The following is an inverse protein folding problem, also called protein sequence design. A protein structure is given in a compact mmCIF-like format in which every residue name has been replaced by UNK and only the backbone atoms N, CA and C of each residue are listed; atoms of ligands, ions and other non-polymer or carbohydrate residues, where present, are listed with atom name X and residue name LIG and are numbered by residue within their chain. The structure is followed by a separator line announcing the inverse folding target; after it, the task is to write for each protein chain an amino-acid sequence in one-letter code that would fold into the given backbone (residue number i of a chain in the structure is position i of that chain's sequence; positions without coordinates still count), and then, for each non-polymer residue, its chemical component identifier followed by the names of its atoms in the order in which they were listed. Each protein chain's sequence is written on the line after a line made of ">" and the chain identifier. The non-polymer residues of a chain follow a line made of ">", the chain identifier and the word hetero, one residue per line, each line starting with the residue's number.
data_IF_892393667607
#
_entry.id   IF_892393667607
#
_cell.length_a   1.000
_cell.length_b   1.000
_cell.length_c   1.000
_cell.angle_alpha   90.00
_cell.angle_beta   90.00
_cell.angle_gamma   90.00
#
_symmetry.space_group_name_H-M   'P 1'
#
loop_
_entity.id
_entity.type
_entity.pdbx_description
1 polymer ?
#
# COMPACT_ATOMS: atom_id res chain seq x y z
N UNK A 1 -44.21 -3.41 -6.29
CA UNK A 1 -43.29 -2.76 -7.09
C UNK A 1 -44.21 -2.46 -8.57
N UNK A 2 -45.11 -1.76 -9.30
CA UNK A 2 -44.92 -1.59 -10.51
C UNK A 2 -43.74 -1.74 -11.60
N UNK A 3 -44.18 -1.87 -12.80
CA UNK A 3 -43.07 -2.41 -13.52
C UNK A 3 -42.68 -0.75 -13.94
N UNK A 4 -43.39 0.14 -13.75
CA UNK A 4 -42.69 1.34 -14.18
C UNK A 4 -42.03 2.01 -12.75
N UNK A 5 -41.85 1.72 -11.82
CA UNK A 5 -41.38 1.91 -10.67
C UNK A 5 -39.82 0.58 -10.54
N UNK A 6 -40.19 -0.41 -10.90
CA UNK A 6 -39.03 -1.17 -11.08
C UNK A 6 -37.70 -0.52 -12.18
N UNK A 7 -38.79 -0.20 -13.59
CA UNK A 7 -38.02 1.11 -14.33
C UNK A 7 -37.17 1.58 -13.65
N UNK A 8 -37.51 2.89 -12.48
CA UNK A 8 -36.91 4.23 -12.49
C UNK A 8 -35.81 3.51 -11.71
N UNK A 9 -36.20 2.54 -10.45
CA UNK A 9 -34.89 2.18 -9.95
C UNK A 9 -34.05 1.46 -10.61
N UNK A 10 -34.22 0.84 -11.59
CA UNK A 10 -32.88 0.36 -12.22
C UNK A 10 -32.05 1.36 -13.35
N UNK A 11 -32.67 2.24 -13.52
CA UNK A 11 -32.32 3.33 -14.36
C UNK A 11 -31.48 4.40 -12.90
N UNK A 12 -31.67 4.61 -11.35
CA UNK A 12 -31.16 5.12 -10.43
C UNK A 12 -29.75 4.18 -10.16
N UNK A 13 -29.75 3.30 -10.35
CA UNK A 13 -29.08 2.51 -9.95
C UNK A 13 -28.10 2.44 -10.87
N UNK A 14 -28.10 2.25 -12.46
CA UNK A 14 -27.17 2.28 -13.40
C UNK A 14 -26.23 3.80 -13.18
N UNK A 15 -27.54 5.08 -12.95
CA UNK A 15 -26.69 6.17 -13.30
C UNK A 15 -25.50 6.24 -11.62
N UNK A 16 -25.81 5.81 -10.84
CA UNK A 16 -25.39 5.69 -9.19
C UNK A 16 -23.78 4.81 -9.91
N UNK A 17 -23.84 3.78 -10.33
CA UNK A 17 -22.65 2.68 -10.53
C UNK A 17 -21.69 3.72 -11.72
N UNK A 18 -22.25 4.26 -12.87
CA UNK A 18 -21.58 5.21 -13.68
C UNK A 18 -20.61 6.28 -13.06
N UNK A 19 -21.42 6.50 -12.65
CA UNK A 19 -21.01 8.00 -11.29
C UNK A 19 -20.28 7.77 -10.55
N UNK A 20 -19.89 6.34 -10.06
CA UNK A 20 -18.30 5.48 -8.97
C UNK A 20 -17.10 5.41 -10.15
N UNK A 21 -17.70 5.30 -11.28
CA UNK A 21 -16.51 4.76 -12.32
C UNK A 21 -15.81 6.23 -12.97
N UNK A 22 -16.71 7.48 -12.94
CA UNK A 22 -16.29 8.96 -13.10
C UNK A 22 -15.73 9.26 -12.26
N UNK A 23 -16.02 9.57 -10.57
CA UNK A 23 -15.41 9.61 -10.09
C UNK A 23 -13.78 9.11 -9.15
N UNK A 24 -13.79 7.71 -9.99
CA UNK A 24 -12.47 7.05 -9.71
C UNK A 24 -11.74 7.57 -11.27
N UNK A 25 -12.22 7.72 -12.12
CA UNK A 25 -11.73 8.47 -13.24
C UNK A 25 -10.64 9.58 -13.06
N UNK A 26 -11.70 10.59 -12.23
CA UNK A 26 -11.01 12.23 -12.25
C UNK A 26 -10.47 12.04 -10.88
N UNK A 27 -10.24 11.31 -10.31
CA UNK A 27 -9.61 11.27 -8.94
C UNK A 27 -8.25 10.55 -9.23
N UNK A 28 -7.86 9.77 -10.19
CA UNK A 28 -7.10 9.26 -10.95
C UNK A 28 -6.12 10.24 -11.62
N UNK A 29 -6.76 10.90 -12.39
CA UNK A 29 -5.96 12.39 -13.08
C UNK A 29 -5.86 13.48 -12.17
N UNK A 30 -6.19 13.70 -10.92
CA UNK A 30 -5.82 14.54 -10.11
C UNK A 30 -4.61 13.87 -9.39
N UNK A 31 -4.95 12.53 -8.76
CA UNK A 31 -3.62 12.32 -8.17
C UNK A 31 -2.41 11.95 -9.00
N UNK A 32 -2.48 11.65 -10.52
CA UNK A 32 -0.85 11.33 -11.24
C UNK A 32 -0.24 12.73 -11.01
N UNK A 33 -0.72 13.83 -10.87
CA UNK A 33 -0.23 15.29 -10.82
C UNK A 33 0.57 15.38 -10.08
N UNK A 34 0.24 14.64 -8.43
CA UNK A 34 0.90 14.94 -7.09
C UNK A 34 1.80 13.95 -6.53
N UNK A 35 1.42 12.68 -7.14
CA UNK A 35 1.92 11.39 -6.55
C UNK A 35 3.24 11.15 -7.48
N UNK A 36 3.30 11.05 -8.92
CA UNK A 36 4.53 10.48 -9.29
C UNK A 36 5.88 10.96 -8.73
N UNK A 37 5.65 11.75 -8.33
CA UNK A 37 7.33 12.40 -7.82
C UNK A 37 7.08 11.42 -6.31
N UNK A 38 6.29 11.01 -5.17
CA UNK A 38 6.32 10.68 -4.44
C UNK A 38 6.40 9.36 -4.71
N UNK A 39 5.62 8.30 -5.65
CA UNK A 39 5.86 6.68 -6.26
C UNK A 39 7.10 6.80 -6.70
N UNK A 40 7.82 7.71 -7.49
CA UNK A 40 9.28 7.61 -8.30
C UNK A 40 10.00 7.53 -6.66
N UNK A 41 9.85 7.99 -5.90
CA UNK A 41 10.99 8.15 -4.53
C UNK A 41 10.31 6.96 -3.90
N UNK A 42 9.65 6.20 -3.95
CA UNK A 42 9.02 4.82 -3.38
C UNK A 42 10.02 3.68 -4.28
N UNK A 43 9.55 3.79 -5.27
CA UNK A 43 10.90 3.14 -6.50
C UNK A 43 12.18 3.01 -6.11
N UNK A 44 12.10 4.21 -6.30
CA UNK A 44 14.02 3.80 -5.64
C UNK A 44 14.57 3.34 -4.55
N UNK A 45 13.09 3.76 -3.02
CA UNK A 45 13.89 3.01 -1.84
C UNK A 45 14.02 1.52 -1.94
N UNK A 46 12.53 0.77 -2.45
CA UNK A 46 12.43 -0.72 -2.97
C UNK A 46 13.57 -0.95 -3.75
N UNK A 47 13.68 -0.62 -4.87
CA UNK A 47 14.89 -1.06 -5.95
C UNK A 47 16.30 -0.95 -5.03
N UNK A 48 16.87 0.23 -4.36
CA UNK A 48 17.81 0.04 -3.44
C UNK A 48 18.12 -1.42 -2.25
N UNK A 49 16.75 -0.99 -2.05
CA UNK A 49 16.29 -2.61 -0.70
C UNK A 49 16.99 -3.91 -1.56
N UNK A 50 16.25 -3.89 -2.57
CA UNK A 50 16.29 -5.35 -3.59
C UNK A 50 17.31 -5.83 -3.96
N UNK A 51 18.29 -4.70 -4.38
CA UNK A 51 19.60 -4.59 -5.21
C UNK A 51 20.90 -5.06 -3.99
N UNK A 52 20.36 -4.69 -3.21
CA UNK A 52 21.25 -4.71 -1.98
C UNK A 52 21.11 -6.02 -0.97
N UNK A 53 20.01 -6.65 -1.55
CA UNK A 53 19.60 -8.52 -0.70
C UNK A 53 18.92 -7.91 0.17
N UNK A 54 18.14 -6.88 0.57
CA UNK A 54 17.02 -6.64 1.72
C UNK A 54 16.02 -7.52 1.03
N UNK A 55 14.96 -6.63 1.86
CA UNK A 55 13.57 -7.22 1.31
C UNK A 55 12.17 -6.07 1.90
N UNK A 56 11.22 -6.27 1.46
CA UNK A 56 10.10 -5.09 1.65
C UNK A 56 9.08 -6.42 2.79
N UNK A 57 8.76 -5.55 3.95
CA UNK A 57 7.41 -5.78 5.02
C UNK A 57 6.82 -5.19 4.11
N UNK A 58 5.41 -5.81 4.23
CA UNK A 58 4.19 -4.87 3.50
C UNK A 58 2.72 -4.90 5.10
N UNK A 59 2.11 -4.21 4.96
CA UNK A 59 1.21 -4.19 6.33
C UNK A 59 0.06 -2.83 6.33
N UNK A 60 -0.98 -3.63 6.44
CA UNK A 60 -2.07 -2.49 6.32
C UNK A 60 -3.49 -3.54 7.49
N UNK A 61 -4.98 -2.42 6.99
CA UNK A 61 -5.72 -3.33 7.64
C UNK A 61 -7.03 -3.60 6.62
N UNK A 62 -7.94 -4.53 6.52
CA UNK A 62 -9.07 -4.87 6.15
C UNK A 62 -8.31 -4.46 4.77
N UNK A 63 -8.71 -3.63 3.84
CA UNK A 63 -8.50 -3.75 2.31
C UNK A 63 -6.97 -3.39 2.09
N UNK A 64 -6.42 -2.51 2.93
CA UNK A 64 -5.32 -2.27 2.86
C UNK A 64 -4.62 -3.85 3.23
N UNK A 65 -4.58 -4.40 3.94
CA UNK A 65 -4.02 -5.91 4.06
C UNK A 65 -4.22 -6.84 3.09
N UNK A 66 -4.99 -6.81 2.29
CA UNK A 66 -5.29 -7.14 0.72
C UNK A 66 -4.13 -6.93 0.19
N UNK A 67 -4.16 -4.98 -0.08
CA UNK A 67 -3.02 -4.53 -1.06
C UNK A 67 -1.40 -5.03 -0.69
N UNK A 68 -1.28 -5.27 0.84
CA UNK A 68 0.05 -5.89 1.32
C UNK A 68 0.15 -7.10 0.88
N UNK A 69 -0.85 -8.10 0.50
CA UNK A 69 -0.79 -9.23 0.13
C UNK A 69 -0.35 -9.24 -1.69
N UNK A 70 -1.41 -8.49 -1.84
CA UNK A 70 -1.28 -8.16 -3.72
C UNK A 70 0.48 -7.71 -4.06
N UNK A 71 0.43 -6.98 -3.51
CA UNK A 71 2.12 -5.92 -3.19
C UNK A 71 2.67 -7.45 -3.38
N UNK A 72 2.53 -8.29 -2.24
CA UNK A 72 3.62 -9.28 -2.20
C UNK A 72 4.05 -10.06 -3.07
N UNK A 73 2.82 -10.46 -3.28
CA UNK A 73 2.51 -11.37 -4.76
C UNK A 73 3.09 -10.94 -5.73
N UNK A 74 3.02 -9.84 -6.33
CA UNK A 74 3.64 -9.23 -7.45
C UNK A 74 4.94 -9.03 -7.44
N UNK A 75 6.35 -9.11 -6.30
CA UNK A 75 7.32 -8.74 -5.84
C UNK A 75 8.05 -10.55 -5.97
N UNK A 76 7.19 -11.46 -5.03
CA UNK A 76 7.89 -12.11 -4.99
C UNK A 76 7.38 -13.47 -6.47
N UNK A 77 6.23 -13.43 -7.11
CA UNK A 77 5.86 -13.97 -8.14
C UNK A 77 6.48 -12.69 -9.68
N UNK A 78 5.76 -12.41 -10.03
CA UNK A 78 6.15 -11.64 -11.37
C UNK A 78 4.51 -10.92 -11.33
N UNK A 79 5.33 -9.27 -12.17
CA UNK A 79 4.21 -8.37 -12.18
C UNK A 79 3.82 -8.66 -13.58
N UNK A 80 4.05 -8.25 -14.16
CA UNK A 80 4.12 -8.28 -15.75
C UNK A 80 4.95 -9.01 -16.69
N UNK A 81 6.61 -8.88 -16.32
CA UNK A 81 7.50 -9.48 -16.89
C UNK A 81 8.11 -10.77 -16.40
N UNK A 82 8.86 -11.57 -16.99
CA UNK A 82 9.21 -12.86 -16.07
C UNK A 82 10.87 -12.05 -15.69
N UNK A 83 11.12 -12.43 -14.56
CA UNK A 83 12.48 -12.05 -13.86
C UNK A 83 12.33 -12.44 -12.58
N UNK A 84 14.17 -12.64 -11.58
CA UNK A 84 14.17 -13.40 -10.60
C UNK A 84 13.47 -12.79 -9.67
N UNK A 85 12.88 -13.48 -8.16
CA UNK A 85 11.92 -13.42 -7.40
C UNK A 85 12.69 -12.26 -6.57
N UNK A 86 11.81 -11.11 -5.67
CA UNK A 86 12.13 -9.65 -5.48
C UNK A 86 11.69 -10.66 -3.67
N UNK A 87 12.14 -9.96 -2.80
CA UNK A 87 11.92 -10.45 -1.46
C UNK A 87 10.30 -9.49 -0.89
N UNK A 88 9.63 -9.94 -0.65
CA UNK A 88 8.64 -9.36 0.18
C UNK A 88 7.80 -10.26 1.06
N UNK A 89 7.33 -9.86 2.01
CA UNK A 89 6.25 -9.90 3.15
C UNK A 89 5.21 -9.31 3.21
N UNK A 90 4.05 -9.96 3.38
CA UNK A 90 2.95 -8.95 3.80
C UNK A 90 2.62 -9.96 5.43
N UNK A 91 2.97 -8.97 6.06
CA UNK A 91 2.61 -9.07 7.86
C UNK A 91 1.26 -9.68 8.20
N UNK A 92 0.88 -9.60 7.34
CA UNK A 92 -1.00 -9.37 7.61
C UNK A 92 -1.83 -11.32 7.01
N UNK A 93 -0.65 -12.55 6.97
CA UNK A 93 -1.12 -13.48 6.25
C UNK A 93 -1.09 -14.37 7.45
N UNK A 94 -0.07 -14.57 8.59
CA UNK A 94 -0.06 -15.89 9.65
C UNK A 94 -1.27 -14.93 10.89
N UNK A 95 -1.88 -16.22 10.38
CA UNK A 95 -3.43 -16.08 11.02
C UNK A 95 -2.89 -16.54 12.79
N UNK A 96 -2.03 -17.34 12.85
CA UNK A 96 -1.31 -17.61 14.22
C UNK A 96 -0.25 -16.38 15.01
N UNK A 97 0.42 -16.17 14.13
CA UNK A 97 0.80 -14.84 14.73
C UNK A 97 0.18 -13.83 15.31
N UNK A 98 -0.59 -13.32 14.28
CA UNK A 98 -2.03 -12.26 14.28
C UNK A 98 -2.66 -12.82 15.62
N UNK A 99 -3.36 -13.75 15.18
CA UNK A 99 -4.02 -13.99 16.73
C UNK A 99 -3.55 -14.51 18.17
N UNK A 100 -2.36 -14.76 18.26
CA UNK A 100 -1.06 -14.57 19.64
C UNK A 100 -1.56 -13.79 20.03
N UNK A 101 -0.74 -12.66 18.81
CA UNK A 101 -0.11 -11.25 19.09
C UNK A 101 -1.69 -10.54 19.67
N UNK A 102 -2.38 -10.30 19.06
CA UNK A 102 -3.53 -9.60 19.51
C UNK A 102 -4.26 -10.32 21.03
N UNK A 103 -4.00 -11.81 21.18
CA UNK A 103 -5.08 -12.49 22.36
C UNK A 103 -3.95 -11.92 23.85
N UNK A 104 -2.63 -12.22 23.48
CA UNK A 104 -1.53 -12.08 24.49
C UNK A 104 -1.42 -10.49 25.22
N UNK A 105 -1.16 -9.75 23.61
CA UNK A 105 -0.90 -8.42 23.89
C UNK A 105 -1.92 -7.34 23.83
N UNK A 106 -1.96 -6.98 22.71
CA UNK A 106 -3.27 -6.12 21.98
C UNK A 106 -3.02 -5.75 20.38
N UNK A 107 -3.94 -5.65 19.55
CA UNK A 107 -3.81 -5.64 18.57
C UNK A 107 -3.43 -4.67 17.71
N UNK A 108 -2.77 -3.55 18.43
CA UNK A 108 -1.55 -2.66 18.11
C UNK A 108 0.01 -2.95 17.43
N UNK A 109 -0.40 -4.00 18.32
CA UNK A 109 1.59 -4.45 18.88
C UNK A 109 1.71 -5.54 17.40
N UNK A 110 0.54 -6.07 16.50
CA UNK A 110 0.56 -7.34 15.34
C UNK A 110 1.37 -7.23 14.59
N UNK A 111 2.00 -6.06 13.97
CA UNK A 111 3.03 -6.10 12.76
C UNK A 111 4.57 -5.02 13.37
N UNK A 112 4.16 -4.97 14.52
CA UNK A 112 5.59 -4.17 14.81
C UNK A 112 6.20 -5.17 15.58
N UNK A 113 5.61 -6.47 16.29
CA UNK A 113 6.91 -7.64 15.95
C UNK A 113 7.07 -8.49 15.55
N UNK A 114 6.26 -8.34 14.62
CA UNK A 114 7.09 -9.16 13.23
C UNK A 114 8.02 -8.37 12.79
N UNK A 115 7.87 -6.89 12.14
CA UNK A 115 9.06 -5.64 12.22
C UNK A 115 10.10 -5.85 13.05
N UNK A 116 10.15 -5.85 14.04
CA UNK A 116 11.26 -6.15 15.52
C UNK A 116 12.21 -7.48 14.47
N UNK A 117 11.09 -8.85 14.37
CA UNK A 117 11.54 -9.97 14.05
C UNK A 117 12.05 -10.13 12.98
N UNK A 118 11.41 -9.53 12.18
CA UNK A 118 12.27 -9.98 10.59
C UNK A 118 12.87 -8.78 9.59
N UNK A 119 12.70 -7.39 10.03
CA UNK A 119 13.43 -6.29 9.51
C UNK A 119 14.78 -6.14 10.09
N UNK A 120 15.79 -5.69 9.12
CA UNK A 120 17.12 -5.51 8.99
C UNK A 120 17.70 -4.25 8.61
N UNK A 121 18.69 -3.50 8.93
CA UNK A 121 18.93 -2.06 8.53
C UNK A 121 18.95 -2.51 7.33
N UNK A 122 18.33 -1.55 5.93
CA UNK A 122 18.31 -1.58 4.50
C UNK A 122 17.29 -2.17 4.13
N UNK A 123 16.61 -2.73 4.67
CA UNK A 123 15.30 -3.58 4.44
C UNK A 123 13.94 -2.22 4.44
N UNK A 124 12.86 -2.19 3.60
CA UNK A 124 11.70 -1.33 3.79
C UNK A 124 10.65 -1.75 4.21
N UNK A 125 10.07 -0.82 5.08
CA UNK A 125 8.22 -1.26 5.46
C UNK A 125 7.47 -1.01 4.09
N UNK A 126 6.41 -1.41 3.90
CA UNK A 126 5.52 -0.88 3.06
C UNK A 126 4.62 -0.80 4.38
N UNK A 127 3.79 0.32 4.80
CA UNK A 127 2.69 0.84 5.93
C UNK A 127 1.76 1.60 5.27
N UNK A 128 0.05 0.68 5.11
CA UNK A 128 -0.63 1.23 4.46
C UNK A 128 -1.93 1.50 5.35
N UNK A 129 -2.10 2.42 5.40
CA UNK A 129 -3.60 3.09 5.76
C UNK A 129 -4.17 4.21 5.50
N UNK A 130 -5.33 4.05 4.79
CA UNK A 130 -6.16 5.28 4.22
C UNK A 130 -6.42 6.19 5.24
N UNK A 131 -6.70 6.04 6.24
CA UNK A 131 -6.57 7.24 7.52
C UNK A 131 -5.49 7.79 7.99
N UNK A 132 -4.35 7.00 7.69
CA UNK A 132 -2.96 7.42 8.68
C UNK A 132 -3.27 7.31 9.96
N UNK A 133 -4.39 6.61 10.72
CA UNK A 133 -3.94 7.06 12.12
C UNK A 133 -4.16 5.42 12.94
N UNK A 134 -3.56 4.22 11.65
CA UNK A 134 -3.87 2.38 12.50
C UNK A 134 -2.86 2.63 13.50
N UNK A 135 -3.05 2.47 14.72
CA UNK A 135 -2.38 2.03 16.01
C UNK A 135 -1.31 1.16 15.71
N UNK A 136 -1.67 -0.20 14.94
CA UNK A 136 -0.59 -1.24 14.51
C UNK A 136 -0.04 -0.92 13.77
N UNK A 137 -0.34 0.13 12.56
CA UNK A 137 0.83 0.62 11.31
C UNK A 137 1.47 1.46 11.82
N UNK A 138 0.96 2.66 12.74
CA UNK A 138 2.07 3.50 13.74
C UNK A 138 3.32 2.57 14.54
N UNK A 139 2.49 2.09 15.52
CA UNK A 139 3.90 1.11 16.14
C UNK A 139 4.67 0.20 15.31
N UNK A 140 4.04 0.18 13.84
CA UNK A 140 5.14 -1.40 13.33
C UNK A 140 6.28 0.35 12.46
N UNK A 141 5.72 1.66 12.25
CA UNK A 141 6.34 2.53 11.70
C UNK A 141 7.70 3.12 12.72
N UNK A 142 7.36 2.54 13.91
CA UNK A 142 8.28 3.04 15.06
C UNK A 142 9.07 1.74 14.87
N UNK A 143 8.77 0.66 14.83
CA UNK A 143 9.83 -0.35 14.80
C UNK A 143 10.20 -0.95 13.69
N UNK A 144 9.94 -0.22 12.56
CA UNK A 144 10.56 -0.28 11.40
C UNK A 144 12.21 0.92 11.32
N UNK A 145 11.82 1.86 12.55
CA UNK A 145 12.94 3.00 12.24
C UNK A 145 13.83 2.82 13.57
N UNK A 146 13.33 2.10 14.63
CA UNK A 146 13.86 0.96 15.64
C UNK A 146 15.26 -0.23 14.86
N UNK A 147 14.62 -0.57 13.62
CA UNK A 147 15.57 -1.37 12.78
C UNK A 147 16.37 -1.09 11.21
N UNK A 148 16.06 0.07 12.05
CA UNK A 148 16.70 0.72 10.27
C UNK A 148 16.66 1.15 9.14
N UNK A 149 14.99 0.40 8.87
CA UNK A 149 14.44 0.37 7.72
C UNK A 149 14.13 1.84 7.04
N UNK A 150 13.81 2.13 5.79
CA UNK A 150 13.19 3.02 5.09
C UNK A 150 11.61 2.54 4.90
N UNK A 151 10.73 3.84 5.26
CA UNK A 151 9.27 3.73 5.44
C UNK A 151 8.95 4.16 4.30
N UNK A 152 7.81 3.30 3.31
CA UNK A 152 6.91 4.37 2.40
C UNK A 152 5.66 4.26 2.97
N UNK A 153 5.33 5.06 3.58
CA UNK A 153 3.45 5.44 3.93
C UNK A 153 2.73 5.84 2.94
N UNK A 154 1.79 4.63 2.53
CA UNK A 154 0.47 4.70 2.02
C UNK A 154 -0.57 5.52 2.40
N UNK A 155 -1.04 6.13 2.29
CA UNK A 155 -2.58 6.90 3.48
C UNK A 155 -2.96 8.04 2.47
N UNK A 156 -4.30 8.56 2.85
CA UNK A 156 -4.90 9.60 2.72
C UNK A 156 -5.74 10.47 3.65
N UNK A 157 -6.26 11.39 3.46
CA UNK A 157 -7.12 11.65 4.51
C UNK A 157 -5.99 13.10 5.09
N UNK A 158 -5.01 13.78 4.10
CA UNK A 158 -4.29 14.40 4.79
C UNK A 158 -3.01 13.59 5.82
N UNK A 159 -2.85 12.19 5.91
CA UNK A 159 -1.93 11.69 6.22
C UNK A 159 -1.97 11.42 7.48
N UNK A 160 -2.78 12.08 8.14
CA UNK A 160 -3.18 11.63 9.79
C UNK A 160 -2.01 11.45 10.92
N UNK A 161 -2.12 10.52 11.94
CA UNK A 161 -0.71 10.65 12.15
C UNK A 161 0.42 10.22 11.56
N UNK A 162 0.18 9.51 10.60
CA UNK A 162 1.60 8.47 10.00
C UNK A 162 2.12 10.16 9.13
N UNK A 163 1.59 10.75 8.49
CA UNK A 163 2.31 12.30 8.16
C UNK A 163 3.86 12.55 9.41
N UNK A 164 3.14 12.66 10.69
CA UNK A 164 4.03 13.10 11.54
C UNK A 164 4.39 12.34 11.63
N UNK A 165 4.38 10.82 12.02
CA UNK A 165 5.56 9.81 12.34
C UNK A 165 6.99 9.54 11.51
N UNK A 166 6.41 9.82 9.84
CA UNK A 166 7.88 9.24 8.82
C UNK A 166 8.56 10.49 9.39
N UNK A 167 9.96 10.14 8.63
CA UNK A 167 11.10 10.74 8.43
C UNK A 167 11.31 11.50 7.47
N UNK A 168 12.56 12.15 7.34
CA UNK A 168 12.99 12.99 5.89
C UNK A 168 13.62 12.05 5.27
N UNK A 169 13.77 10.69 5.70
CA UNK A 169 14.57 9.29 4.95
C UNK A 169 13.19 8.95 4.68
N UNK A 170 12.18 8.60 4.73
CA UNK A 170 11.10 8.26 4.19
C UNK A 170 10.21 8.63 3.25
N UNK A 171 9.18 7.76 2.44
CA UNK A 171 8.52 8.16 1.55
C UNK A 171 7.16 8.48 2.00
N UNK A 172 6.68 9.53 1.54
CA UNK A 172 5.24 9.32 2.21
C UNK A 172 3.83 9.80 0.78
N UNK A 173 3.43 8.37 0.38
CA UNK A 173 2.32 8.87 -0.42
C UNK A 173 0.73 9.13 -0.08
N UNK A 174 0.25 10.26 -0.42
CA UNK A 174 -1.45 10.69 0.37
C UNK A 174 -1.79 11.02 -1.12
N UNK A 175 -2.71 9.96 -0.96
CA UNK A 175 -4.19 9.98 -1.68
C UNK A 175 -4.87 11.65 -1.14
N UNK A 176 -4.68 12.34 -2.20
CA UNK A 176 -5.77 13.60 -2.28
C UNK A 176 -7.37 13.77 -2.01
N UNK A 177 -7.82 12.47 -1.57
CA UNK A 177 -9.30 12.64 -1.19
C UNK A 177 -9.66 11.98 0.25
N UNK A 178 -10.75 12.47 0.42
CA UNK A 178 -11.30 11.57 2.15
C UNK A 178 -12.08 10.27 1.81
N UNK A 179 -12.35 10.06 0.82
CA UNK A 179 -13.45 8.76 1.04
C UNK A 179 -12.65 7.65 0.72
N UNK A 180 -12.60 6.38 1.26
CA UNK A 180 -11.52 5.41 1.54
C UNK A 180 -11.83 4.42 0.62
N UNK A 181 -12.97 4.08 0.09
CA UNK A 181 -12.76 3.30 -1.22
C UNK A 181 -12.37 4.20 -2.44
N UNK A 182 -12.09 5.69 -2.56
CA UNK A 182 -11.81 6.02 -3.55
C UNK A 182 -10.27 6.08 -3.70
N UNK A 183 -9.62 6.59 -1.88
CA UNK A 183 -8.09 6.08 -1.79
C UNK A 183 -7.63 4.74 -1.99
N UNK A 184 -8.24 3.43 -1.88
CA UNK A 184 -8.04 2.58 -1.87
C UNK A 184 -7.58 1.79 -3.29
N UNK A 185 -8.68 2.43 -4.19
CA UNK A 185 -8.55 2.22 -5.50
C UNK A 185 -6.78 3.22 -6.63
N UNK A 186 -6.87 4.18 -5.44
CA UNK A 186 -5.55 5.23 -5.93
C UNK A 186 -4.40 4.25 -5.34
N UNK A 187 -4.69 3.60 -4.10
CA UNK A 187 -3.47 2.87 -3.84
C UNK A 187 -3.24 1.70 -4.15
N UNK A 188 -4.15 0.39 -4.39
CA UNK A 188 -3.51 -0.34 -5.52
C UNK A 188 -3.19 -0.29 -6.65
N UNK A 189 -3.70 0.89 -7.63
CA UNK A 189 -3.04 1.71 -8.82
C UNK A 189 -1.41 1.77 -8.44
N UNK A 190 -1.06 2.66 -7.09
CA UNK A 190 -0.06 3.10 -7.20
C UNK A 190 0.93 1.66 -6.31
N UNK A 191 0.76 0.81 -6.57
CA UNK A 191 1.53 -0.36 -6.10
C UNK A 191 1.78 -1.44 -7.40
N UNK A 192 0.85 -1.33 -8.76
CA UNK A 192 1.56 -1.43 -9.73
C UNK A 192 2.00 -0.63 -10.30
N UNK A 193 2.17 0.62 -9.98
CA UNK A 193 3.32 1.72 -10.44
C UNK A 193 4.70 1.56 -10.22
N UNK A 194 4.84 0.67 -8.72
CA UNK A 194 5.82 0.64 -8.15
C UNK A 194 6.52 -0.40 -8.74
N UNK A 195 5.62 -2.02 -8.75
CA UNK A 195 6.04 -2.77 -9.50
C UNK A 195 6.21 -3.00 -10.76
N UNK A 196 5.71 -1.96 -11.75
CA UNK A 196 6.13 -2.05 -13.18
C UNK A 196 7.58 -1.00 -13.48
N UNK A 197 7.63 0.07 -12.11
CA UNK A 197 8.72 0.19 -12.82
C UNK A 197 10.19 -0.15 -11.97
N UNK A 198 9.89 -0.55 -11.02
CA UNK A 198 11.11 -1.84 -10.50
C UNK A 198 11.40 -2.46 -11.47
N UNK A 199 10.33 -3.24 -12.29
CA UNK A 199 11.30 -4.34 -12.86
C UNK A 199 11.35 -3.41 -14.37
N UNK A 200 11.13 -2.44 -14.65
CA UNK A 200 11.51 -1.62 -15.74
C UNK A 200 12.91 -1.50 -15.41
N UNK A 201 13.15 -0.91 -14.08
CA UNK A 201 14.76 -0.88 -13.80
C UNK A 201 15.95 -1.67 -14.18
N UNK A 202 15.03 -2.61 -13.21
CA UNK A 202 15.90 -3.90 -13.63
C UNK A 202 16.29 -4.64 -14.12
N UNK A 203 15.17 -4.46 -15.91
CA UNK A 203 15.20 -5.72 -16.58
C UNK A 203 15.71 -4.36 -18.03
N UNK A 204 15.45 -3.02 -17.67
CA UNK A 204 15.63 -2.19 -19.02
C UNK A 204 13.96 -1.83 -19.72
N UNK A 205 13.58 -1.06 -20.12
CA UNK A 205 12.86 -0.49 -20.87
C UNK A 205 12.51 -1.38 -21.96
N UNK A 206 11.23 -2.11 -22.10
CA UNK A 206 10.70 -2.80 -23.42
C UNK A 206 10.28 -1.55 -24.49
N UNK A 207 11.35 -2.02 -25.82
CA UNK A 207 10.78 -1.35 -26.92
C UNK A 207 9.89 -1.46 -26.74
N UNK A 208 8.20 -0.82 -27.32
CA UNK A 208 7.43 -1.06 -27.47
C UNK A 208 6.77 -0.64 -29.26
#
# INVERSE_FOLDING_TARGET
>A
LTRFEAGIIALMLEQRIQQHFIDSADLKYQAAQVLSQPIAAAVQAMLSCVTSGGKVLACGNGGSAADAQHFSAEFVGRYERERPELAAIALTTDSSIITALANDYDFSVIFSRQVRALGQPGDVLLAISTSGNSANVLCAIEAAHEREMVVVGLTGHGGGKMAQALRDTDVHICVPHERTARIQEVHILTLHCICDAVDAQLLGNQET
#
